data_IF_631075571893
#
_entry.id   IF_631075571893
#
_cell.length_a   1.000
_cell.length_b   1.000
_cell.length_c   1.000
_cell.angle_alpha   90.00
_cell.angle_beta   90.00
_cell.angle_gamma   90.00
#
_symmetry.space_group_name_H-M   'P 1'
#
loop_
_entity.id
_entity.type
_entity.pdbx_description
1 polymer ?
#
# COMPACT_ATOMS: atom_id res chain seq x y z
N UNK A 1 24.60 7.94 21.59
CA UNK A 1 25.08 6.90 20.39
C UNK A 1 23.93 6.42 19.58
N UNK A 2 23.51 7.06 18.48
CA UNK A 2 22.24 7.00 17.77
C UNK A 2 22.65 5.91 16.72
N UNK A 3 22.00 5.04 16.83
CA UNK A 3 21.84 3.67 15.85
C UNK A 3 21.33 3.86 14.81
N UNK A 4 22.30 4.15 13.86
CA UNK A 4 22.02 4.83 12.15
C UNK A 4 21.37 3.40 11.75
N UNK A 5 20.60 2.35 12.27
CA UNK A 5 19.75 1.06 11.13
C UNK A 5 18.23 1.89 10.74
N UNK A 6 18.68 2.81 9.85
CA UNK A 6 17.72 3.08 8.87
C UNK A 6 17.44 1.81 7.84
N UNK A 7 15.94 1.37 8.61
CA UNK A 7 15.17 0.15 7.43
C UNK A 7 15.44 0.97 5.71
N UNK A 8 16.89 0.65 5.28
CA UNK A 8 16.68 0.98 3.87
C UNK A 8 15.76 0.10 3.26
N UNK A 9 14.84 -0.01 2.72
CA UNK A 9 13.76 -0.60 1.94
C UNK A 9 14.11 -0.72 0.49
N UNK A 10 14.86 -1.62 -0.50
CA UNK A 10 15.49 -1.86 -1.34
C UNK A 10 14.65 -1.07 -2.43
N UNK A 11 15.40 -0.11 -3.40
CA UNK A 11 15.17 1.62 -3.70
C UNK A 11 14.12 0.85 -4.97
N UNK A 12 13.89 -0.40 -5.51
CA UNK A 12 12.99 -0.74 -6.34
C UNK A 12 11.87 -1.03 -5.78
N UNK A 13 11.00 -1.01 -4.56
CA UNK A 13 9.97 -1.70 -3.22
C UNK A 13 9.87 -0.06 -2.63
N UNK A 14 10.27 0.69 -3.29
CA UNK A 14 9.94 2.66 -2.55
C UNK A 14 8.23 2.62 -2.73
N UNK A 15 7.76 1.87 -4.07
CA UNK A 15 6.40 2.31 -4.21
C UNK A 15 5.46 0.74 -3.16
N UNK A 16 6.32 0.18 -2.58
CA UNK A 16 5.23 -1.31 -2.27
C UNK A 16 5.54 -1.08 -0.72
N UNK A 17 6.74 -0.13 -0.24
CA UNK A 17 6.72 0.19 0.92
C UNK A 17 5.34 1.46 1.23
N UNK A 18 5.11 2.26 -0.09
CA UNK A 18 4.06 3.64 0.29
C UNK A 18 3.23 2.57 0.74
N UNK A 19 2.41 1.21 -0.44
CA UNK A 19 1.29 0.67 -0.28
C UNK A 19 1.13 0.21 1.12
N UNK A 20 2.32 -0.61 1.56
CA UNK A 20 2.41 -1.24 2.91
C UNK A 20 1.83 -0.04 4.07
N UNK A 21 2.52 1.15 3.65
CA UNK A 21 1.94 2.23 4.83
C UNK A 21 1.12 2.48 4.99
N UNK A 22 0.58 2.63 3.52
CA UNK A 22 -1.07 3.52 3.38
C UNK A 22 -1.68 2.09 3.77
N UNK A 23 -1.93 1.17 3.65
CA UNK A 23 -2.73 0.11 3.90
C UNK A 23 -2.68 -0.62 5.58
N UNK A 24 -1.47 -0.29 6.80
CA UNK A 24 -1.45 -0.51 7.93
C UNK A 24 -2.79 0.99 8.58
N UNK A 25 -2.11 2.23 8.00
CA UNK A 25 -2.77 3.51 7.89
C UNK A 25 -4.42 3.17 8.36
N UNK A 26 -4.55 2.89 6.80
CA UNK A 26 -6.12 2.50 6.64
C UNK A 26 -6.86 1.62 7.91
N UNK A 27 -5.90 0.54 8.31
CA UNK A 27 -6.66 -0.60 9.14
C UNK A 27 -6.52 0.40 10.23
N UNK A 28 -5.71 1.91 11.13
CA UNK A 28 -5.45 2.10 12.13
C UNK A 28 -6.39 3.16 11.93
N UNK A 29 -6.80 3.85 10.98
CA UNK A 29 -7.97 4.72 11.01
C UNK A 29 -8.94 3.54 11.32
N UNK A 30 -9.24 3.48 10.43
CA UNK A 30 -10.44 2.29 11.04
C UNK A 30 -10.93 1.69 12.64
N UNK A 31 -9.79 1.20 12.94
CA UNK A 31 -9.64 0.80 14.13
C UNK A 31 -10.10 2.06 15.58
N UNK A 32 -9.57 3.10 15.20
CA UNK A 32 -10.02 4.45 15.77
C UNK A 32 -11.04 4.86 15.49
N UNK A 33 -12.20 4.76 14.62
CA UNK A 33 -13.06 5.02 14.39
C UNK A 33 -14.53 5.02 15.38
N UNK A 34 -15.15 5.84 16.25
CA UNK A 34 -16.02 6.11 17.18
C UNK A 34 -17.57 6.20 16.29
N UNK A 35 -18.29 5.65 17.07
CA UNK A 35 -19.86 5.90 17.44
C UNK A 35 -20.20 6.66 18.53
N UNK A 36 -21.19 7.20 18.29
CA UNK A 36 -22.10 7.89 19.38
C UNK A 36 -23.32 6.88 20.05
N UNK A 37 -22.61 6.81 21.11
CA UNK A 37 -23.96 5.69 21.81
C UNK A 37 -25.57 6.90 22.06
N UNK A 38 -26.32 6.11 22.43
CA UNK A 38 -28.20 6.92 22.90
C UNK A 38 -27.54 7.51 23.87
N UNK A 39 -26.82 7.56 24.76
CA UNK A 39 -26.31 8.36 25.96
C UNK A 39 -25.86 9.79 25.73
N UNK A 40 -25.38 9.82 24.25
CA UNK A 40 -24.64 10.52 23.82
C UNK A 40 -22.98 10.39 23.92
N UNK A 41 -22.41 9.71 24.43
CA UNK A 41 -21.05 9.13 24.72
C UNK A 41 -20.45 8.42 23.47
N UNK A 42 -19.20 9.10 23.54
CA UNK A 42 -18.35 8.21 22.26
C UNK A 42 -18.03 6.50 22.41
N UNK A 43 -18.08 5.61 21.91
CA UNK A 43 -17.69 4.79 22.07
C UNK A 43 -17.24 4.04 21.03
N UNK A 44 -16.12 3.09 21.12
CA UNK A 44 -15.41 2.58 20.31
C UNK A 44 -16.20 1.69 19.25
N UNK A 45 -15.97 2.02 17.68
CA UNK A 45 -17.02 1.24 16.82
C UNK A 45 -17.04 -0.10 16.79
N UNK A 46 -15.96 -0.29 17.08
CA UNK A 46 -15.31 -1.77 16.94
C UNK A 46 -15.18 -2.60 17.88
N UNK A 47 -15.80 -4.16 18.26
CA UNK A 47 -15.34 -4.94 19.33
C UNK A 47 -13.84 -5.62 19.74
N UNK A 48 -13.26 -5.62 20.31
CA UNK A 48 -11.81 -6.50 20.69
C UNK A 48 -11.51 -7.17 19.49
N UNK A 49 -12.79 -8.57 19.51
CA UNK A 49 -12.53 -9.40 18.47
C UNK A 49 -12.22 -9.05 17.07
N UNK A 50 -12.55 -7.93 16.88
CA UNK A 50 -12.35 -7.47 15.51
C UNK A 50 -11.41 -6.76 15.18
N UNK A 51 -11.11 -6.13 16.40
CA UNK A 51 -9.29 -5.74 16.50
C UNK A 51 -8.33 -6.46 16.64
N UNK A 52 -8.73 -7.54 16.81
CA UNK A 52 -7.64 -8.75 17.08
C UNK A 52 -7.67 -9.76 15.81
N UNK A 53 -8.55 -9.67 14.78
CA UNK A 53 -8.56 -10.06 13.80
C UNK A 53 -7.83 -9.01 13.08
N UNK A 54 -8.51 -7.50 12.86
CA UNK A 54 -7.56 -6.77 12.19
C UNK A 54 -6.19 -6.69 12.27
N UNK A 55 -5.62 -6.86 13.55
CA UNK A 55 -4.15 -6.79 13.60
C UNK A 55 -3.57 -7.91 13.23
N UNK A 56 -4.41 -9.46 13.07
CA UNK A 56 -3.66 -10.43 12.63
C UNK A 56 -3.76 -9.96 11.23
N UNK A 57 -4.44 -9.23 10.65
CA UNK A 57 -4.33 -9.62 9.57
C UNK A 57 -3.23 -8.26 8.74
N UNK A 58 -3.07 -7.33 9.47
CA UNK A 58 -1.91 -6.39 9.25
C UNK A 58 -0.74 -6.90 9.39
N UNK A 59 -0.22 -7.91 10.80
CA UNK A 59 0.68 -8.63 11.00
C UNK A 59 0.98 -9.74 9.61
N UNK A 60 0.05 -10.40 8.98
CA UNK A 60 0.23 -10.90 7.69
C UNK A 60 0.26 -10.38 6.84
N UNK A 61 -0.24 -9.08 6.40
CA UNK A 61 0.82 -8.09 5.27
C UNK A 61 2.08 -7.22 5.50
N UNK A 62 2.53 -7.30 6.85
CA UNK A 62 3.79 -6.96 7.27
C UNK A 62 4.84 -8.09 7.12
N UNK A 63 4.42 -9.49 7.08
CA UNK A 63 5.23 -10.45 7.19
C UNK A 63 5.45 -10.65 5.52
N UNK A 64 4.25 -10.97 4.93
CA UNK A 64 4.44 -10.84 3.35
C UNK A 64 5.90 -9.62 2.75
N UNK A 65 5.68 -8.34 2.77
CA UNK A 65 5.94 -7.38 2.95
C UNK A 65 7.62 -7.42 3.10
N UNK A 66 7.50 -8.21 4.00
CA UNK A 66 9.50 -8.78 4.30
C UNK A 66 10.11 -10.00 3.76
N UNK A 67 8.88 -10.92 3.25
CA UNK A 67 9.81 -11.85 3.09
C UNK A 67 9.29 -11.48 1.74
N UNK A 68 9.10 -10.26 1.05
CA UNK A 68 9.31 -9.81 -0.53
C UNK A 68 10.55 -8.89 -0.85
N UNK A 69 10.94 -8.00 0.60
CA UNK A 69 11.61 -7.46 0.49
C UNK A 69 13.21 -8.29 0.39
N UNK A 70 12.77 -9.26 1.45
CA UNK A 70 13.92 -10.21 1.95
C UNK A 70 14.49 -10.87 0.04
N UNK A 71 13.64 -11.24 -0.32
CA UNK A 71 14.00 -12.41 -1.54
C UNK A 71 14.08 -11.07 -2.58
N UNK A 72 13.68 -9.86 -2.51
CA UNK A 72 14.44 -8.81 -3.70
C UNK A 72 15.97 -8.37 -3.43
N UNK A 73 16.11 -8.44 -2.03
CA UNK A 73 17.51 -8.33 -1.64
C UNK A 73 18.63 -9.53 -1.74
N UNK A 74 17.65 -11.17 -1.83
CA UNK A 74 18.80 -12.12 -2.26
C UNK A 74 19.05 -12.09 -4.29
N UNK A 75 18.02 -11.55 -4.55
CA UNK A 75 17.91 -11.19 -5.67
C UNK A 75 19.34 -10.74 -7.03
N UNK A 76 19.04 -9.79 -6.17
CA UNK A 76 19.97 -8.46 -6.64
C UNK A 76 21.09 -8.55 -5.73
N UNK A 77 21.59 -9.62 -4.89
CA UNK A 77 22.41 -9.79 -4.37
C UNK A 77 23.14 -8.58 -3.38
N UNK A 78 21.99 -7.63 -2.63
CA UNK A 78 21.91 -7.04 -1.88
C UNK A 78 22.27 -7.15 -0.32
N UNK A 79 22.43 -8.53 -0.19
CA UNK A 79 22.93 -8.99 1.21
C UNK A 79 23.66 -9.72 1.13
N UNK A 80 24.47 -10.06 2.24
CA UNK A 80 25.52 -11.49 2.32
C UNK A 80 27.05 -11.19 1.57
N UNK A 81 27.92 -12.71 1.42
CA UNK A 81 29.75 -12.23 1.05
C UNK A 81 29.37 -11.71 0.13
N UNK A 82 28.26 -11.71 -0.99
CA UNK A 82 28.53 -11.05 -3.05
C UNK A 82 28.66 -9.91 -2.45
N UNK A 83 27.96 -9.18 -2.04
CA UNK A 83 27.64 -7.34 -1.64
C UNK A 83 29.42 -7.30 -1.20
N UNK A 84 29.92 -8.29 0.05
CA UNK A 84 31.04 -7.57 0.56
C UNK A 84 31.90 -8.01 0.12
N UNK A 85 32.11 -8.79 -1.80
CA UNK A 85 33.12 -8.75 -2.10
C UNK A 85 33.21 -8.20 -3.34
N UNK A 86 32.30 -7.60 -3.86
CA UNK A 86 32.00 -6.61 -5.01
C UNK A 86 31.02 -5.64 -5.14
N UNK A 87 31.11 -4.69 -3.63
CA UNK A 87 29.84 -3.83 -3.61
C UNK A 87 30.11 -2.89 -4.52
N UNK A 88 31.10 -2.36 -5.29
CA UNK A 88 30.64 -1.34 -6.51
C UNK A 88 30.38 -1.65 -7.69
N UNK A 89 30.28 -3.01 -8.12
CA UNK A 89 29.92 -3.80 -9.25
C UNK A 89 28.65 -4.20 -8.88
N UNK A 90 27.71 -4.34 -7.72
CA UNK A 90 26.85 -4.89 -7.44
C UNK A 90 25.65 -3.26 -7.35
N UNK A 91 26.72 -2.50 -6.64
CA UNK A 91 25.54 -1.47 -6.69
C UNK A 91 25.23 -0.55 -7.96
N UNK A 92 26.21 -0.73 -9.09
CA UNK A 92 26.30 -0.29 -10.67
C UNK A 92 25.26 -0.85 -11.24
N UNK A 93 25.16 -2.54 -10.95
CA UNK A 93 24.10 -3.27 -11.87
C UNK A 93 23.11 -2.86 -10.98
N UNK A 94 22.57 -3.02 -9.62
CA UNK A 94 21.44 -2.78 -9.36
C UNK A 94 20.77 -1.18 -9.72
N UNK A 95 22.12 0.12 -9.53
CA UNK A 95 21.40 1.38 -9.83
C UNK A 95 20.86 1.17 -11.61
N UNK A 96 21.17 0.11 -12.57
CA UNK A 96 20.98 0.49 -13.86
C UNK A 96 19.37 -0.11 -13.79
N UNK A 97 19.60 -1.35 -12.95
CA UNK A 97 18.35 -1.93 -12.95
C UNK A 97 16.98 -1.26 -12.22
N UNK A 98 17.41 -0.45 -11.37
CA UNK A 98 16.44 0.96 -10.81
C UNK A 98 16.24 2.15 -11.72
N UNK A 99 16.97 2.45 -12.96
CA UNK A 99 16.90 3.45 -14.06
C UNK A 99 16.26 2.87 -14.78
N UNK A 100 15.88 1.26 -15.37
CA UNK A 100 15.22 0.67 -16.43
C UNK A 100 14.09 0.72 -15.68
N UNK A 101 13.68 -0.01 -14.64
CA UNK A 101 12.50 -0.04 -13.80
C UNK A 101 11.76 1.49 -13.50
N UNK A 102 12.52 2.86 -13.35
CA UNK A 102 11.77 4.40 -12.97
C UNK A 102 11.25 4.36 -14.52
N UNK A 103 12.22 4.03 -16.15
CA UNK A 103 11.76 4.73 -16.90
C UNK A 103 10.16 3.60 -17.34
N UNK A 104 10.33 2.18 -17.03
CA UNK A 104 8.51 2.01 -17.36
C UNK A 104 7.43 2.64 -16.73
N UNK A 105 7.76 2.81 -14.94
CA UNK A 105 6.69 3.53 -14.47
C UNK A 105 6.67 4.99 -15.36
N UNK A 106 7.36 5.98 -15.65
CA UNK A 106 7.26 6.77 -16.25
C UNK A 106 6.71 6.93 -17.42
N UNK A 107 6.59 5.68 -18.34
CA UNK A 107 5.73 5.79 -20.07
C UNK A 107 4.15 5.46 -19.34
N UNK A 108 3.77 4.72 -18.35
CA UNK A 108 2.76 4.54 -17.80
C UNK A 108 1.93 5.91 -17.51
N UNK A 109 2.52 6.87 -17.06
CA UNK A 109 1.70 8.10 -16.35
C UNK A 109 2.69 9.29 -16.95
N UNK A 110 1.39 10.49 -17.02
CA UNK A 110 2.17 11.71 -17.63
C UNK A 110 2.66 12.40 -16.93
N UNK A 111 3.57 13.49 -17.33
CA UNK A 111 3.73 14.71 -16.59
C UNK A 111 2.27 15.31 -15.99
N UNK A 112 2.26 16.03 -14.83
CA UNK A 112 0.93 16.89 -14.20
C UNK A 112 1.20 18.20 -15.00
N UNK A 113 -0.28 18.72 -14.92
CA UNK A 113 -0.34 20.31 -15.31
C UNK A 113 -0.20 21.14 -14.40
N UNK A 114 0.02 22.34 -15.06
CA UNK A 114 0.76 23.58 -14.17
C UNK A 114 -0.35 23.93 -13.30
N UNK A 115 -1.61 22.93 -13.14
CA UNK A 115 -2.77 23.92 -12.39
C UNK A 115 -2.54 22.69 -11.53
N UNK A 116 -2.07 21.45 -11.28
CA UNK A 116 -2.04 20.09 -10.18
C UNK A 116 -1.85 20.67 -8.65
N UNK A 117 -3.36 19.99 -8.18
CA UNK A 117 -3.16 20.30 -6.62
C UNK A 117 -1.60 19.46 -5.70
N UNK A 118 -1.30 19.76 -4.77
CA UNK A 118 -0.60 19.10 -3.80
C UNK A 118 -0.84 17.52 -3.49
N UNK A 119 -1.74 17.26 -3.20
CA UNK A 119 -2.45 15.38 -2.89
C UNK A 119 -2.16 15.26 -4.56
N UNK A 120 -2.55 15.48 -5.85
CA UNK A 120 -2.30 15.08 -6.89
C UNK A 120 -0.75 14.76 -7.50
N UNK A 121 -0.45 16.27 -6.78
CA UNK A 121 1.61 15.76 -7.11
C UNK A 121 1.89 15.41 -6.18
N UNK A 122 1.24 14.93 -5.25
CA UNK A 122 1.75 13.54 -3.91
C UNK A 122 1.39 12.27 -4.78
N UNK A 123 0.29 11.65 -5.42
CA UNK A 123 -0.60 10.93 -6.15
C UNK A 123 0.47 10.88 -7.18
N UNK A 124 0.70 11.94 -7.89
CA UNK A 124 1.46 11.20 -8.85
C UNK A 124 3.28 10.99 -8.51
N UNK A 125 3.71 11.47 -7.63
CA UNK A 125 4.89 10.85 -7.25
C UNK A 125 4.70 9.34 -6.63
N UNK A 126 3.64 9.62 -5.81
CA UNK A 126 3.52 7.70 -5.15
C UNK A 126 3.51 6.94 -6.49
N UNK A 127 2.62 7.37 -7.78
CA UNK A 127 2.46 6.20 -8.72
C UNK A 127 3.58 6.11 -9.43
N UNK A 128 4.81 6.83 -9.64
CA UNK A 128 6.35 7.04 -10.38
C UNK A 128 7.08 6.26 -9.55
N UNK A 129 6.79 5.75 -8.25
CA UNK A 129 8.10 5.01 -7.34
C UNK A 129 8.26 3.56 -7.95
N UNK A 130 8.94 3.07 -7.80
CA UNK A 130 9.27 1.62 -8.28
C UNK A 130 8.59 0.62 -7.32
N UNK A 131 8.31 -0.20 -7.91
CA UNK A 131 7.49 -1.23 -7.43
C UNK A 131 7.56 -2.66 -8.53
N UNK A 132 7.60 -3.74 -7.70
CA UNK A 132 7.76 -5.17 -7.62
C UNK A 132 6.23 -5.46 -8.78
N UNK A 133 7.26 -5.68 -10.26
CA UNK A 133 6.22 -6.12 -11.48
C UNK A 133 6.18 -7.59 -11.99
N UNK A 134 5.37 -7.51 -12.47
CA UNK A 134 4.67 -9.31 -12.93
C UNK A 134 6.12 -9.68 -13.87
N UNK A 135 6.65 -10.98 -13.01
CA UNK A 135 7.92 -11.87 -13.57
C UNK A 135 9.05 -11.60 -12.39
N UNK A 136 9.12 -10.54 -11.20
CA UNK A 136 9.86 -10.49 -10.15
C UNK A 136 9.41 -11.65 -9.06
N UNK A 137 10.67 -11.39 -8.39
CA UNK A 137 10.88 -12.83 -7.04
C UNK A 137 9.84 -12.01 -5.94
N UNK A 138 8.68 -12.58 -5.68
CA UNK A 138 7.89 -12.27 -4.63
C UNK A 138 6.42 -11.53 -4.95
N UNK A 139 6.83 -10.91 -6.48
CA UNK A 139 5.03 -10.11 -7.12
C UNK A 139 3.84 -10.85 -6.38
N UNK A 140 3.81 -12.29 -6.59
CA UNK A 140 2.52 -12.90 -6.64
C UNK A 140 2.54 -13.06 -5.27
N UNK A 141 3.29 -13.41 -4.66
CA UNK A 141 3.21 -13.28 -2.84
C UNK A 141 2.42 -11.74 -2.43
N UNK A 142 3.57 -10.68 -2.47
CA UNK A 142 3.25 -9.42 -2.31
C UNK A 142 1.55 -9.55 -2.37
N UNK A 143 1.13 -8.97 -4.28
CA UNK A 143 -0.32 -8.71 -4.37
C UNK A 143 -1.10 -9.84 -3.98
N UNK A 144 -1.08 -11.12 -3.86
CA UNK A 144 -1.50 -11.69 -3.06
C UNK A 144 -2.25 -11.63 -1.77
N UNK A 145 -1.07 -10.91 -0.98
CA UNK A 145 -0.92 -10.30 0.26
C UNK A 145 -1.91 -8.91 0.82
N UNK A 146 -1.85 -8.21 -0.48
CA UNK A 146 -2.56 -6.67 -0.71
C UNK A 146 -4.20 -7.16 -0.56
N UNK A 147 -4.15 -8.19 -0.78
CA UNK A 147 -5.56 -8.30 -1.59
C UNK A 147 -6.39 -8.95 -0.54
N UNK A 148 -5.70 -10.13 -0.11
CA UNK A 148 -6.34 -11.10 1.35
C UNK A 148 -6.62 -9.86 2.25
N UNK A 149 -5.30 -8.83 2.64
CA UNK A 149 -5.55 -7.64 3.75
C UNK A 149 -6.98 -7.17 3.14
N UNK A 150 -7.10 -6.65 2.24
CA UNK A 150 -8.06 -5.63 1.49
C UNK A 150 -9.27 -6.13 1.60
N UNK A 151 -9.55 -7.36 1.35
CA UNK A 151 -10.99 -8.34 1.43
C UNK A 151 -11.10 -8.45 2.89
N UNK A 152 -10.24 -8.92 4.03
CA UNK A 152 -9.83 -9.01 4.74
C UNK A 152 -10.90 -7.73 5.92
N UNK A 153 -10.12 -7.08 6.20
CA UNK A 153 -10.29 -5.85 6.56
C UNK A 153 -12.09 -5.09 5.77
N UNK A 154 -12.27 -5.33 4.71
CA UNK A 154 -13.64 -5.40 4.37
C UNK A 154 -14.86 -6.07 5.00
N UNK A 155 -14.52 -7.31 4.54
CA UNK A 155 -15.05 -8.42 5.26
C UNK A 155 -15.80 -8.13 6.72
N UNK A 156 -14.60 -7.99 7.73
CA UNK A 156 -15.10 -7.74 9.31
C UNK A 156 -15.70 -5.88 9.50
N UNK A 157 -15.38 -5.00 8.61
CA UNK A 157 -16.84 -3.85 8.32
C UNK A 157 -17.24 -4.37 8.11
N UNK A 158 -18.46 -5.17 6.78
CA UNK A 158 -19.70 -5.66 6.69
C UNK A 158 -19.87 -6.47 7.95
N UNK A 159 -19.53 -7.47 7.74
CA UNK A 159 -20.11 -8.30 8.95
C UNK A 159 -20.46 -7.12 10.29
N UNK A 160 -19.98 -6.40 10.89
CA UNK A 160 -20.16 -5.62 11.90
C UNK A 160 -21.07 -4.62 11.45
N UNK A 161 -21.24 -3.83 10.25
CA UNK A 161 -22.26 -2.74 9.97
C UNK A 161 -23.41 -2.87 9.43
N UNK A 162 -23.88 -4.74 9.35
CA UNK A 162 -24.79 -5.85 8.89
C UNK A 162 -25.60 -4.98 7.38
N UNK A 163 -24.31 -5.03 6.30
CA UNK A 163 -24.63 -4.51 5.14
C UNK A 163 -25.56 -5.53 4.21
N UNK A 164 -25.77 -6.58 4.87
CA UNK A 164 -27.07 -7.15 3.81
C UNK A 164 -28.65 -6.53 4.46
N UNK A 165 -28.76 -6.10 5.19
CA UNK A 165 -29.75 -5.11 6.17
C UNK A 165 -29.98 -3.46 5.24
N UNK A 166 -30.85 -3.63 3.99
CA UNK A 166 -31.16 -2.52 3.25
C UNK A 166 -29.76 -1.57 3.33
N UNK A 167 -29.72 -1.19 1.77
CA UNK A 167 -29.26 0.48 1.32
C UNK A 167 -29.55 1.43 2.82
N UNK A 168 -28.63 1.49 3.41
CA UNK A 168 -27.92 2.30 4.20
C UNK A 168 -27.20 3.46 3.55
N UNK A 169 -27.88 4.22 3.20
CA UNK A 169 -27.31 5.49 2.37
C UNK A 169 -25.38 5.74 3.79
N UNK A 170 -24.64 5.13 3.46
CA UNK A 170 -23.20 6.05 3.74
C UNK A 170 -23.27 7.37 3.55
N UNK A 171 -23.36 8.25 4.14
CA UNK A 171 -22.86 9.47 4.29
C UNK A 171 -21.45 9.53 3.49
N UNK A 172 -21.14 9.35 2.32
CA UNK A 172 -20.03 9.56 1.58
C UNK A 172 -19.73 10.78 1.96
N UNK A 173 -18.75 11.12 2.68
CA UNK A 173 -18.08 12.47 2.64
C UNK A 173 -16.76 11.38 3.67
N UNK A 174 -15.49 11.93 2.44
CA UNK A 174 -14.55 11.35 2.49
C UNK A 174 -14.44 9.73 3.23
N UNK A 175 -14.19 9.26 3.94
CA UNK A 175 -14.21 7.78 3.70
C UNK A 175 -14.48 6.48 2.49
N UNK A 176 -15.39 6.58 1.98
CA UNK A 176 -15.71 6.04 0.84
C UNK A 176 -15.51 6.00 -0.35
N UNK A 177 -15.48 7.34 -1.11
CA UNK A 177 -14.76 7.53 -2.20
C UNK A 177 -13.57 7.17 -1.98
N UNK A 178 -12.57 7.29 -1.11
CA UNK A 178 -11.18 7.11 -1.01
C UNK A 178 -10.70 5.25 -0.93
N UNK A 179 -11.79 4.57 -0.20
CA UNK A 179 -11.39 3.26 -0.46
C UNK A 179 -11.83 2.97 -1.75
N UNK A 180 -12.80 3.18 -2.83
CA UNK A 180 -12.97 2.69 -4.41
C UNK A 180 -11.98 3.20 -4.84
N UNK A 181 -11.39 4.65 -4.90
CA UNK A 181 -10.59 5.08 -5.68
C UNK A 181 -9.14 4.59 -5.69
N UNK A 182 -8.63 4.21 -3.96
CA UNK A 182 -7.84 3.18 -3.59
C UNK A 182 -7.86 1.41 -4.57
N UNK A 183 -9.16 1.05 -4.33
CA UNK A 183 -9.54 0.09 -5.00
C UNK A 183 -8.90 0.09 -6.56
N UNK A 184 -9.74 0.93 -7.01
CA UNK A 184 -9.29 1.18 -8.81
C UNK A 184 -8.48 1.23 -8.97
N UNK A 185 -7.38 2.45 -8.17
CA UNK A 185 -5.68 2.35 -8.26
C UNK A 185 -4.85 1.03 -8.20
N UNK A 186 -5.84 -0.24 -7.04
CA UNK A 186 -4.94 -1.38 -6.67
C UNK A 186 -4.94 -2.02 -7.70
N UNK A 187 -5.92 -2.01 -8.77
CA UNK A 187 -6.85 -3.14 -9.51
C UNK A 187 -5.86 -2.82 -11.21
N UNK A 188 -5.17 -1.73 -11.01
CA UNK A 188 -5.13 -0.91 -12.46
C UNK A 188 -6.24 -0.26 -13.13
N UNK A 189 -7.23 -0.33 -12.38
CA UNK A 189 -8.18 0.21 -13.11
C UNK A 189 -8.32 1.86 -13.35
N UNK A 190 -7.90 2.53 -14.13
CA UNK A 190 -7.57 3.95 -14.68
C UNK A 190 -8.85 4.43 -13.90
N UNK A 191 -8.90 5.64 -13.39
CA UNK A 191 -10.01 6.32 -13.23
C UNK A 191 -10.35 7.01 -14.96
N UNK A 192 -11.41 7.10 -15.24
CA UNK A 192 -11.98 7.27 -16.61
C UNK A 192 -12.09 8.93 -16.74
N UNK A 193 -10.59 9.66 -17.64
CA UNK A 193 -10.76 11.27 -17.21
C UNK A 193 -11.44 11.79 -18.66
N UNK A 194 -12.34 11.17 -19.20
CA UNK A 194 -13.03 10.91 -20.56
C UNK A 194 -14.56 11.55 -19.67
N UNK A 195 -14.97 12.10 -18.25
CA UNK A 195 -16.02 12.20 -18.36
C UNK A 195 -16.45 13.87 -17.79
N UNK A 196 -16.05 14.63 -19.22
CA UNK A 196 -17.10 15.97 -19.84
C UNK A 196 -15.36 16.64 -19.98
N UNK A 197 -15.49 16.37 -21.84
CA UNK A 197 -15.09 17.67 -22.62
C UNK A 197 -16.87 17.62 -23.34
#
# INVERSE_FOLDING_TARGET
MYFGMGWNVAAALEGDQADLMALTLWGDIIAEEKTISDTGMEEDAFTEPFLQDLVKAQMALLLAFDTTEKAHKREHLLTGRQRLRDEAGVDETYRQFIAERRALGVFSIGPLGLGSTPNQQQEWKRATMPRILAGDTGYVSWTAAKRYYIDTVISLVRDRTGADRHEAQFTTDTAGNEVDDFLAYIQGEQPNVNADL
#
